data_IF_414081390690
#
_entry.id   IF_414081390690
#
_cell.length_a   1.000
_cell.length_b   1.000
_cell.length_c   1.000
_cell.angle_alpha   90.00
_cell.angle_beta   90.00
_cell.angle_gamma   90.00
#
_symmetry.space_group_name_H-M   'P 1'
#
loop_
_entity.id
_entity.type
_entity.pdbx_description
1 polymer ?
#
# COMPACT_ATOMS: atom_id res chain seq x y z
N UNK A 1 -11.94 5.74 94.61
CA UNK A 1 -12.90 4.68 94.17
C UNK A 1 -13.19 5.00 92.95
N UNK A 2 -13.45 6.96 92.51
CA UNK A 2 -13.77 6.92 91.60
C UNK A 2 -12.79 7.12 90.22
N UNK A 3 -11.65 7.05 90.73
CA UNK A 3 -10.03 7.81 89.79
C UNK A 3 -9.55 6.41 89.45
N UNK A 4 -9.53 5.10 90.20
CA UNK A 4 -9.37 3.66 89.58
C UNK A 4 -10.72 3.33 88.62
N UNK A 5 -11.86 3.71 88.66
CA UNK A 5 -13.03 3.53 87.89
C UNK A 5 -12.83 4.12 86.59
N UNK A 6 -12.34 5.48 86.28
CA UNK A 6 -11.92 6.25 85.50
C UNK A 6 -10.88 5.77 84.94
N UNK A 7 -9.54 4.95 85.22
CA UNK A 7 -8.25 4.35 85.00
C UNK A 7 -8.35 2.70 84.64
N UNK A 8 -9.60 2.26 84.21
CA UNK A 8 -10.16 1.09 84.35
C UNK A 8 -11.05 1.22 82.48
N UNK A 9 -11.58 2.66 82.72
CA UNK A 9 -12.35 2.55 81.68
C UNK A 9 -11.82 3.36 80.77
N UNK A 10 -10.50 4.22 80.78
CA UNK A 10 -9.12 4.02 80.18
C UNK A 10 -8.54 3.11 79.61
N UNK A 11 -8.46 2.20 80.30
CA UNK A 11 -7.48 1.08 79.65
C UNK A 11 -8.55 0.19 78.51
N UNK A 12 -9.42 -0.07 79.26
CA UNK A 12 -11.06 -0.78 78.44
C UNK A 12 -11.10 0.21 77.02
N UNK A 13 -10.87 1.12 77.16
CA UNK A 13 -11.08 2.07 75.77
C UNK A 13 -9.50 2.10 74.76
N UNK A 14 -8.99 1.76 75.23
CA UNK A 14 -7.25 1.92 74.79
C UNK A 14 -7.40 0.15 73.95
N UNK A 15 -8.01 -1.01 75.09
CA UNK A 15 -8.02 -2.21 74.31
C UNK A 15 -8.91 -2.17 73.14
N UNK A 16 -10.07 -1.83 73.42
CA UNK A 16 -11.16 -1.75 72.37
C UNK A 16 -10.63 -0.70 71.34
N UNK A 17 -10.06 -0.02 71.50
CA UNK A 17 -9.24 0.55 69.71
C UNK A 17 -8.22 -0.27 69.15
N UNK A 18 -7.19 -0.64 70.59
CA UNK A 18 -6.46 -1.65 69.54
C UNK A 18 -7.20 -3.09 69.13
N UNK A 19 -8.01 -3.54 69.43
CA UNK A 19 -8.68 -4.60 68.68
C UNK A 19 -9.12 -3.74 67.58
N UNK A 20 -9.87 -3.24 67.48
CA UNK A 20 -10.31 -2.46 66.52
C UNK A 20 -9.30 -2.35 65.05
N UNK A 21 -8.35 -2.00 65.74
CA UNK A 21 -7.00 -1.63 64.54
C UNK A 21 -6.85 -2.56 63.83
N UNK A 22 -6.08 -3.87 65.50
CA UNK A 22 -6.16 -4.98 64.72
C UNK A 22 -6.75 -5.56 63.44
N UNK A 23 -8.38 -5.85 63.98
CA UNK A 23 -9.32 -6.22 62.98
C UNK A 23 -9.39 -5.37 61.54
N UNK A 24 -8.94 -4.32 61.43
CA UNK A 24 -9.46 -3.49 60.41
C UNK A 24 -7.79 -4.03 59.82
N UNK A 25 -6.66 -3.82 60.81
CA UNK A 25 -5.48 -4.58 59.83
C UNK A 25 -6.01 -5.62 59.24
N UNK A 26 -6.02 -6.26 59.93
CA UNK A 26 -6.35 -8.12 59.04
C UNK A 26 -7.09 -8.08 58.19
N UNK A 27 -8.46 -7.21 57.88
CA UNK A 27 -9.33 -6.95 57.08
C UNK A 27 -8.43 -6.28 55.40
N UNK A 28 -7.59 -5.21 55.85
CA UNK A 28 -7.00 -4.11 54.63
C UNK A 28 -6.20 -5.69 54.21
N UNK A 29 -4.94 -6.09 54.73
CA UNK A 29 -4.17 -7.17 54.57
C UNK A 29 -5.28 -8.43 53.44
N UNK A 30 -6.52 -8.77 53.86
CA UNK A 30 -6.61 -9.94 53.48
C UNK A 30 -7.85 -9.35 51.79
N UNK A 31 -8.10 -7.68 51.47
CA UNK A 31 -8.56 -7.08 50.52
C UNK A 31 -7.20 -6.62 49.55
N UNK A 32 -5.94 -6.41 50.10
CA UNK A 32 -4.98 -6.40 49.43
C UNK A 32 -4.25 -7.64 48.85
N UNK A 33 -4.32 -9.01 49.49
CA UNK A 33 -4.19 -9.98 48.97
C UNK A 33 -5.14 -10.67 47.77
N UNK A 34 -6.78 -10.18 48.01
CA UNK A 34 -7.51 -10.30 46.92
C UNK A 34 -7.13 -8.93 45.73
N UNK A 35 -6.82 -7.72 46.12
CA UNK A 35 -7.04 -6.99 45.15
C UNK A 35 -5.85 -7.10 43.77
N UNK A 36 -4.62 -7.76 44.35
CA UNK A 36 -2.88 -8.03 43.74
C UNK A 36 -3.12 -9.07 42.68
N UNK A 37 -4.03 -10.22 42.58
CA UNK A 37 -4.36 -11.04 41.79
C UNK A 37 -5.03 -10.37 40.49
N UNK A 38 -6.60 -9.99 40.77
CA UNK A 38 -7.31 -9.44 40.13
C UNK A 38 -6.52 -8.09 39.25
N UNK A 39 -5.29 -7.33 39.68
CA UNK A 39 -4.54 -6.31 39.07
C UNK A 39 -3.94 -7.01 38.06
N UNK A 40 -3.04 -8.00 38.60
CA UNK A 40 -2.72 -8.59 37.53
C UNK A 40 -3.33 -9.48 36.60
N UNK A 41 -4.40 -9.97 36.74
CA UNK A 41 -5.24 -10.83 35.65
C UNK A 41 -5.91 -9.43 34.39
N UNK A 42 -5.96 -8.20 35.30
CA UNK A 42 -6.28 -7.06 34.11
C UNK A 42 -5.14 -6.84 33.71
N UNK A 43 -4.27 -6.62 33.66
CA UNK A 43 -2.74 -6.01 32.92
C UNK A 43 -2.60 -7.52 32.48
N UNK A 44 -3.01 -8.59 32.38
CA UNK A 44 -3.05 -9.73 31.11
C UNK A 44 -3.92 -9.85 30.15
N UNK A 45 -5.20 -9.20 30.94
CA UNK A 45 -6.09 -9.30 29.79
C UNK A 45 -6.06 -7.85 29.02
N UNK A 46 -5.51 -7.23 29.68
CA UNK A 46 -5.63 -5.98 28.40
C UNK A 46 -4.37 -6.19 27.51
N UNK A 47 -2.98 -6.97 28.14
CA UNK A 47 -2.13 -7.25 27.48
C UNK A 47 -2.85 -8.43 25.55
N UNK A 48 -3.74 -9.29 26.37
CA UNK A 48 -4.09 -10.17 25.27
C UNK A 48 -5.26 -9.64 24.55
N UNK A 49 -5.76 -8.13 24.80
CA UNK A 49 -6.98 -7.46 24.35
C UNK A 49 -6.14 -6.89 23.53
N UNK A 50 -4.91 -6.32 23.14
CA UNK A 50 -4.35 -5.62 22.41
C UNK A 50 -3.35 -6.62 21.24
N UNK A 51 -3.21 -7.97 21.82
CA UNK A 51 -3.05 -8.79 20.89
C UNK A 51 -3.35 -9.26 20.35
N UNK A 52 -5.23 -9.25 20.39
CA UNK A 52 -6.06 -10.14 19.51
C UNK A 52 -6.38 -9.08 18.83
N UNK A 53 -6.59 -7.44 18.81
CA UNK A 53 -6.44 -6.40 17.92
C UNK A 53 -5.56 -6.07 16.65
N UNK A 54 -4.14 -6.17 17.11
CA UNK A 54 -3.17 -6.66 16.30
C UNK A 54 -3.67 -7.34 15.07
N UNK A 55 -4.16 -8.58 15.67
CA UNK A 55 -4.00 -9.68 15.01
C UNK A 55 -5.51 -9.36 13.95
N UNK A 56 -6.61 -9.29 14.54
CA UNK A 56 -7.67 -8.52 13.72
C UNK A 56 -7.08 -7.86 12.60
N UNK A 57 -6.33 -6.71 13.05
CA UNK A 57 -6.13 -6.04 11.79
C UNK A 57 -5.59 -6.68 11.09
N UNK A 58 -4.24 -7.37 11.15
CA UNK A 58 -3.60 -8.18 10.26
C UNK A 58 -4.32 -8.95 9.16
N UNK A 59 -5.47 -9.31 10.23
CA UNK A 59 -6.36 -10.12 8.99
C UNK A 59 -7.40 -9.72 8.09
N UNK A 60 -7.79 -8.66 8.99
CA UNK A 60 -8.86 -7.69 7.94
C UNK A 60 -7.74 -6.96 6.64
N UNK A 61 -6.42 -6.27 7.26
CA UNK A 61 -5.56 -5.97 6.25
C UNK A 61 -5.29 -7.37 4.99
N UNK A 62 -4.90 -8.48 5.18
CA UNK A 62 -4.77 -9.86 4.20
C UNK A 62 -5.84 -10.14 3.46
N UNK A 63 -7.23 -9.80 4.11
CA UNK A 63 -8.73 -9.81 3.39
C UNK A 63 -8.91 -8.99 2.34
N UNK A 64 -8.47 -7.63 2.50
CA UNK A 64 -8.43 -6.48 2.02
C UNK A 64 -7.51 -6.50 0.80
N UNK A 65 -6.54 -7.13 0.80
CA UNK A 65 -5.10 -6.82 0.40
C UNK A 65 -4.84 -6.79 -1.33
N UNK A 66 -6.17 -7.39 -1.58
CA UNK A 66 -6.32 -7.66 -2.95
C UNK A 66 -7.94 -6.75 -3.62
N UNK A 67 -8.31 -6.36 -2.47
CA UNK A 67 -9.63 -5.54 -3.16
C UNK A 67 -9.05 -3.84 -3.86
N UNK A 68 -9.95 -3.50 -4.21
CA UNK A 68 -9.67 -2.05 -5.35
C UNK A 68 -11.24 -1.79 -4.79
N UNK A 69 -11.17 -0.60 -4.86
CA UNK A 69 -12.52 0.29 -5.55
C UNK A 69 -12.83 0.97 -5.87
N UNK A 70 -13.90 0.97 -7.10
CA UNK A 70 -13.93 1.84 -8.42
C UNK A 70 -14.84 2.65 -8.23
N UNK A 71 -15.14 4.03 -8.49
CA UNK A 71 -16.18 5.37 -8.27
C UNK A 71 -16.05 5.72 -9.50
N UNK A 72 -17.67 5.78 -10.11
CA UNK A 72 -17.80 6.68 -10.90
C UNK A 72 -18.33 5.91 -11.99
N UNK A 73 -18.13 4.66 -12.11
CA UNK A 73 -18.86 3.59 -13.11
C UNK A 73 -20.40 3.40 -12.97
N UNK A 74 -21.05 3.77 -14.47
CA UNK A 74 -22.10 4.00 -15.15
C UNK A 74 -23.19 3.05 -14.20
N UNK A 75 -24.39 3.47 -13.57
CA UNK A 75 -25.00 2.16 -13.47
C UNK A 75 -25.79 1.98 -14.10
N UNK A 76 -25.64 0.91 -15.37
CA UNK A 76 -26.83 0.19 -16.43
C UNK A 76 -26.98 -1.19 -16.57
N UNK A 77 -26.22 -1.92 -15.54
CA UNK A 77 -26.14 -3.55 -15.04
C UNK A 77 -27.19 -4.08 -14.49
N UNK A 78 -27.64 -5.17 -14.77
CA UNK A 78 -29.03 -5.87 -14.41
C UNK A 78 -28.15 -7.04 -13.45
N UNK A 79 -27.23 -7.65 -14.62
CA UNK A 79 -26.22 -8.77 -13.09
C UNK A 79 -25.31 -8.84 -13.12
N UNK A 80 -24.38 -9.59 -12.56
CA UNK A 80 -23.29 -9.66 -12.44
C UNK A 80 -21.87 -9.78 -13.16
N UNK A 81 -22.60 -10.42 -14.04
CA UNK A 81 -21.64 -10.88 -15.34
C UNK A 81 -21.57 -9.29 -16.32
N UNK A 82 -22.85 -8.44 -16.36
CA UNK A 82 -22.44 -7.71 -16.78
C UNK A 82 -21.29 -6.42 -16.45
N UNK A 83 -21.76 -6.56 -14.72
CA UNK A 83 -20.64 -5.87 -14.26
C UNK A 83 -19.44 -6.04 -14.62
N UNK A 84 -19.31 -7.24 -14.65
CA UNK A 84 -17.85 -7.75 -15.53
C UNK A 84 -17.52 -7.43 -16.51
N UNK A 85 -18.23 -7.58 -17.45
CA UNK A 85 -18.20 -7.33 -18.84
C UNK A 85 -17.67 -5.70 -19.38
N UNK A 86 -18.67 -4.90 -18.47
CA UNK A 86 -18.57 -3.10 -18.37
C UNK A 86 -16.68 -3.09 -17.95
N UNK A 87 -16.73 -3.57 -17.08
CA UNK A 87 -15.28 -3.32 -16.11
C UNK A 87 -14.23 -3.64 -16.93
N UNK A 88 -14.06 -4.86 -17.63
CA UNK A 88 -13.01 -5.57 -18.48
C UNK A 88 -13.12 -4.51 -19.93
N UNK A 89 -13.91 -3.78 -20.05
CA UNK A 89 -14.20 -2.93 -21.11
C UNK A 89 -13.88 -1.73 -20.41
N UNK A 90 -13.77 -1.18 -19.60
CA UNK A 90 -13.63 0.18 -19.16
C UNK A 90 -11.72 0.35 -19.06
N UNK A 91 -11.21 -0.95 -17.97
CA UNK A 91 -10.08 -1.37 -18.01
C UNK A 91 -9.59 -1.53 -18.97
N UNK A 92 -9.40 -2.43 -20.18
CA UNK A 92 -8.86 -2.26 -21.70
C UNK A 92 -8.99 -0.80 -21.76
N UNK A 93 -10.15 -0.14 -22.60
CA UNK A 93 -10.02 1.29 -23.04
C UNK A 93 -8.81 2.41 -22.46
N UNK A 94 -9.37 2.56 -20.72
CA UNK A 94 -8.73 3.22 -19.90
C UNK A 94 -7.35 3.20 -19.35
N UNK A 95 -6.60 1.91 -19.07
CA UNK A 95 -5.32 1.45 -18.66
C UNK A 95 -4.64 0.88 -19.60
N UNK A 96 -5.83 0.10 -20.72
CA UNK A 96 -4.73 -1.03 -21.59
C UNK A 96 -4.20 -2.39 -20.90
N UNK A 97 -5.41 -2.70 -19.64
CA UNK A 97 -5.03 -3.97 -19.04
C UNK A 97 -6.20 -4.58 -19.40
N UNK A 98 -6.02 -5.96 -20.38
CA UNK A 98 -6.86 -7.10 -20.46
C UNK A 98 -7.07 -7.72 -18.77
N UNK A 99 -8.00 -8.09 -18.49
CA UNK A 99 -8.66 -8.71 -17.27
C UNK A 99 -9.26 -9.75 -17.62
N UNK A 100 -9.42 -11.41 -17.46
CA UNK A 100 -9.99 -12.28 -17.58
C UNK A 100 -10.85 -12.69 -16.32
N UNK A 101 -11.37 -13.70 -16.74
CA UNK A 101 -13.05 -13.99 -15.31
C UNK A 101 -11.88 -14.55 -14.63
N UNK A 102 -11.21 -15.39 -14.56
CA UNK A 102 -10.38 -16.43 -13.91
C UNK A 102 -9.63 -15.18 -12.52
N UNK A 103 -9.33 -14.25 -13.02
CA UNK A 103 -8.75 -13.21 -12.16
C UNK A 103 -9.68 -12.30 -11.17
N UNK A 104 -10.82 -12.18 -11.41
CA UNK A 104 -11.97 -11.79 -10.64
C UNK A 104 -12.56 -13.02 -9.50
N UNK A 105 -12.09 -12.26 -8.39
CA UNK A 105 -12.89 -13.49 -7.72
C UNK A 105 -13.72 -12.74 -6.70
N UNK A 106 -14.14 -11.56 -6.38
CA UNK A 106 -15.79 -10.92 -6.21
C UNK A 106 -15.71 -9.51 -6.69
N UNK A 107 -17.16 -9.70 -6.93
CA UNK A 107 -17.63 -7.95 -7.55
C UNK A 107 -18.99 -7.54 -7.06
N UNK A 108 -19.40 -6.78 -6.68
CA UNK A 108 -20.04 -5.80 -6.15
C UNK A 108 -20.38 -4.97 -6.07
N UNK A 109 -21.41 -4.15 -6.06
CA UNK A 109 -21.71 -2.53 -5.99
C UNK A 109 -21.60 -2.17 -4.50
N UNK A 110 -21.48 -1.31 -3.90
CA UNK A 110 -21.56 -0.81 -2.16
C UNK A 110 -22.44 0.07 -2.25
N UNK A 111 -23.35 -0.06 -1.19
CA UNK A 111 -24.35 0.79 -0.84
C UNK A 111 -26.07 0.27 -1.36
N UNK A 112 -26.95 0.52 -1.27
CA UNK A 112 -28.09 0.68 -1.56
C UNK A 112 -28.55 1.19 -2.62
N UNK A 113 -29.79 0.71 -3.76
CA UNK A 113 -29.67 0.58 -5.13
C UNK A 113 -29.79 2.18 -5.10
N UNK A 114 -29.44 3.20 -5.49
CA UNK A 114 -30.32 4.94 -5.75
C UNK A 114 -31.12 4.73 -6.63
N UNK A 115 -32.32 5.51 -5.80
CA UNK A 115 -33.91 5.78 -6.78
C UNK A 115 -33.18 6.70 -8.11
N UNK A 116 -32.85 7.74 -7.97
CA UNK A 116 -32.60 8.84 -8.21
C UNK A 116 -31.55 8.49 -9.51
N UNK A 117 -31.70 8.71 -10.38
CA UNK A 117 -30.57 8.74 -12.18
C UNK A 117 -29.74 9.92 -11.53
N UNK A 118 -29.84 11.04 -11.13
CA UNK A 118 -28.98 12.17 -10.68
C UNK A 118 -28.43 12.09 -9.82
N UNK A 119 -28.30 10.91 -8.99
CA UNK A 119 -26.92 10.87 -7.82
C UNK A 119 -26.12 10.50 -8.30
N UNK A 120 -24.66 10.64 -7.57
CA UNK A 120 -23.30 9.83 -7.72
C UNK A 120 -23.55 8.51 -7.99
N UNK A 121 -23.12 7.75 -8.93
CA UNK A 121 -22.90 6.25 -9.12
C UNK A 121 -22.47 5.41 -8.17
N UNK A 122 -22.75 4.12 -7.59
CA UNK A 122 -22.13 3.67 -6.30
C UNK A 122 -20.92 3.12 -6.61
N UNK A 123 -20.02 3.47 -5.46
CA UNK A 123 -18.59 2.66 -5.59
C UNK A 123 -19.27 0.84 -5.90
N UNK A 124 -17.94 0.59 -7.11
CA UNK A 124 -18.11 -1.09 -7.03
C UNK A 124 -16.72 -1.07 -6.26
N UNK A 125 -16.65 -2.74 -5.35
CA UNK A 125 -15.76 -3.39 -5.05
C UNK A 125 -15.22 -4.56 -6.22
N UNK A 126 -13.85 -4.73 -6.27
CA UNK A 126 -13.45 -5.59 -7.15
C UNK A 126 -12.48 -6.56 -6.22
N UNK A 127 -12.76 -7.28 -5.93
CA UNK A 127 -11.65 -8.05 -5.11
C UNK A 127 -11.02 -8.85 -6.23
N UNK A 128 -9.25 -9.09 -6.69
CA UNK A 128 -8.74 -10.03 -7.54
C UNK A 128 -8.25 -10.79 -6.55
N UNK A 129 -7.97 -12.27 -7.80
CA UNK A 129 -7.41 -13.21 -6.94
C UNK A 129 -5.59 -13.01 -6.94
N UNK A 130 -5.32 -12.23 -7.72
CA UNK A 130 -3.60 -12.31 -7.62
C UNK A 130 -3.42 -10.35 -7.25
N UNK A 131 -2.77 -10.26 -6.00
CA UNK A 131 -1.70 -8.85 -5.82
C UNK A 131 -1.20 -8.11 -7.01
N UNK A 132 -0.63 -8.67 -7.95
CA UNK A 132 0.18 -8.48 -8.51
C UNK A 132 -0.65 -7.29 -9.94
N UNK A 133 -1.68 -8.14 -10.56
CA UNK A 133 -2.64 -7.38 -10.92
C UNK A 133 -3.61 -6.17 -10.63
N UNK A 134 -3.56 -5.84 -8.76
CA UNK A 134 -4.05 -5.22 -8.30
C UNK A 134 -2.87 -3.74 -8.47
N UNK A 135 -1.54 -4.15 -8.49
CA UNK A 135 -0.13 -3.11 -8.20
C UNK A 135 -0.61 -2.79 -9.97
N UNK A 136 -0.54 -3.52 -10.70
CA UNK A 136 -0.66 -3.28 -11.86
C UNK A 136 -1.53 -2.25 -12.26
N UNK A 137 -2.58 -2.35 -12.04
CA UNK A 137 -3.99 -1.60 -12.11
C UNK A 137 -3.58 -0.08 -11.10
N UNK A 138 -3.40 -0.41 -10.59
CA UNK A 138 -2.94 1.14 -9.16
C UNK A 138 -1.93 1.66 -9.63
N UNK A 139 -0.62 1.32 -10.16
CA UNK A 139 0.55 1.68 -11.08
C UNK A 139 -0.64 2.65 -12.50
N UNK A 140 -1.44 2.10 -13.12
CA UNK A 140 -1.69 2.78 -14.05
C UNK A 140 -2.92 3.69 -14.03
N UNK A 141 -3.31 3.66 -12.65
CA UNK A 141 -4.73 4.51 -12.36
C UNK A 141 -4.71 5.94 -12.57
N UNK A 142 -3.54 6.51 -12.82
CA UNK A 142 -2.81 8.13 -13.19
C UNK A 142 -3.57 8.60 -14.75
N UNK A 143 -3.69 7.52 -15.59
CA UNK A 143 -4.52 7.37 -16.58
C UNK A 143 -5.68 7.50 -17.12
N UNK A 144 -6.94 7.49 -16.05
CA UNK A 144 -8.32 7.27 -16.18
C UNK A 144 -8.30 8.64 -15.46
N UNK A 145 -9.79 8.83 -16.23
CA UNK A 145 -9.97 10.65 -16.69
C UNK A 145 -11.22 10.54 -15.47
N UNK A 146 -12.34 9.76 -16.01
CA UNK A 146 -13.61 9.95 -15.12
C UNK A 146 -13.76 9.20 -14.25
N UNK A 147 -13.06 8.20 -14.25
CA UNK A 147 -13.17 6.46 -13.14
C UNK A 147 -11.93 7.53 -11.84
N UNK A 148 -12.45 6.72 -10.96
CA UNK A 148 -11.69 7.00 -9.73
C UNK A 148 -11.32 5.65 -9.02
N UNK A 149 -9.98 5.61 -8.66
CA UNK A 149 -9.66 4.09 -8.06
C UNK A 149 -8.87 4.19 -6.62
N UNK A 150 -9.38 3.70 -6.02
CA UNK A 150 -8.72 3.45 -4.05
C UNK A 150 -8.55 2.51 -3.64
N UNK A 151 -7.63 2.02 -3.08
CA UNK A 151 -7.50 0.79 -2.20
C UNK A 151 -8.82 0.78 -1.17
N UNK A 152 -9.17 -0.53 -0.92
CA UNK A 152 -10.03 -1.01 -0.02
C UNK A 152 -9.24 -0.77 1.44
N UNK A 153 -9.63 0.06 2.52
CA UNK A 153 -8.93 0.03 3.40
C UNK A 153 -9.57 -0.38 4.83
N UNK A 154 -9.62 -0.62 5.98
CA UNK A 154 -10.44 -0.83 7.15
C UNK A 154 -10.47 0.84 7.78
N UNK A 155 -12.13 1.47 8.48
CA UNK A 155 -12.15 2.15 8.77
C UNK A 155 -11.55 3.22 9.87
N UNK A 156 -10.78 2.36 10.11
CA UNK A 156 -9.58 2.92 11.68
C UNK A 156 -8.78 3.35 10.69
N UNK A 157 -7.85 2.82 9.63
CA UNK A 157 -7.34 3.28 8.80
C UNK A 157 -7.89 4.15 7.95
N UNK A 158 -8.62 4.57 7.08
CA UNK A 158 -9.74 5.75 6.66
C UNK A 158 -9.59 7.00 7.79
N UNK A 159 -9.89 6.39 8.59
CA UNK A 159 -9.52 7.92 9.74
C UNK A 159 -8.24 8.32 9.93
N UNK A 160 -7.71 8.15 10.23
CA UNK A 160 -6.11 7.70 10.50
C UNK A 160 -5.43 8.76 8.94
N UNK A 161 -6.39 7.94 7.51
CA UNK A 161 -5.49 8.72 6.10
C UNK A 161 -6.01 10.33 6.37
N UNK A 162 -7.34 10.36 6.66
CA UNK A 162 -8.26 11.60 7.21
C UNK A 162 -7.17 12.49 7.75
N UNK A 163 -7.02 11.78 9.14
CA UNK A 163 -6.39 13.61 9.97
C UNK A 163 -4.64 13.17 9.89
N UNK A 164 -4.17 12.51 8.27
CA UNK A 164 -2.78 12.73 7.94
C UNK A 164 -3.20 13.46 6.56
N UNK A 165 -3.70 13.67 6.14
CA UNK A 165 -3.96 14.86 4.75
C UNK A 165 -3.61 15.80 5.05
N UNK A 166 -3.86 17.02 6.08
CA UNK A 166 -3.44 18.17 6.05
C UNK A 166 -2.33 18.15 6.97
N UNK A 167 -1.51 17.89 7.54
CA UNK A 167 0.04 17.56 7.43
C UNK A 167 0.72 16.61 6.33
N UNK A 168 0.01 16.37 4.81
CA UNK A 168 0.53 15.94 3.92
C UNK A 168 0.53 17.19 2.79
N UNK A 169 -0.75 18.03 2.61
CA UNK A 169 -0.80 19.50 1.82
C UNK A 169 0.44 20.42 2.58
N UNK A 170 0.55 20.59 4.24
CA UNK A 170 1.72 20.94 4.74
C UNK A 170 2.99 20.82 4.05
N UNK A 171 3.34 19.54 4.30
CA UNK A 171 4.48 19.28 3.47
C UNK A 171 5.06 19.64 2.39
N UNK A 172 3.84 19.04 1.51
CA UNK A 172 3.88 19.48 -0.04
C UNK A 172 4.01 20.97 -0.32
N UNK A 173 3.86 21.63 0.64
CA UNK A 173 3.80 23.26 0.40
C UNK A 173 5.22 23.90 0.66
N UNK A 174 5.32 23.19 1.65
CA UNK A 174 6.96 23.61 2.35
C UNK A 174 7.96 23.17 1.14
N UNK A 175 7.72 22.31 -0.22
CA UNK A 175 8.47 21.68 -1.16
C UNK A 175 8.73 20.13 -0.67
N UNK A 176 8.54 19.80 0.20
CA UNK A 176 9.03 18.17 0.35
C UNK A 176 8.00 17.23 -0.44
N UNK A 177 8.52 16.14 -1.08
CA UNK A 177 7.96 14.95 -1.65
C UNK A 177 7.34 13.97 -0.50
N UNK A 178 5.98 14.51 -0.15
CA UNK A 178 5.01 13.80 0.82
C UNK A 178 4.10 12.69 0.40
N UNK A 179 4.02 11.66 0.34
CA UNK A 179 3.03 10.74 0.19
C UNK A 179 2.56 9.72 1.16
N UNK A 180 0.82 9.39 1.57
CA UNK A 180 0.76 8.68 2.25
C UNK A 180 0.44 7.30 1.77
N UNK A 181 1.05 6.24 2.82
CA UNK A 181 1.46 4.74 2.26
C UNK A 181 0.65 4.00 3.92
N UNK A 182 -0.67 3.46 3.19
CA UNK A 182 -1.49 3.02 4.44
C UNK A 182 -1.48 3.74 5.53
N UNK A 183 -1.19 3.38 6.63
CA UNK A 183 -1.83 4.50 7.80
C UNK A 183 -0.30 5.80 8.03
N UNK A 184 0.90 5.72 7.23
CA UNK A 184 2.07 6.50 7.76
C UNK A 184 2.17 7.35 6.78
N UNK A 185 2.65 8.97 6.91
CA UNK A 185 2.80 9.48 6.49
C UNK A 185 4.18 9.54 5.66
N UNK A 186 4.93 9.43 4.57
CA UNK A 186 6.08 9.22 4.44
C UNK A 186 6.64 10.77 3.49
N UNK A 187 7.44 11.44 4.00
CA UNK A 187 8.16 12.54 3.46
C UNK A 187 9.65 12.04 3.23
N UNK A 188 9.93 12.63 1.86
CA UNK A 188 11.22 12.35 1.08
C UNK A 188 11.48 13.81 1.02
N UNK A 189 12.89 14.05 1.97
CA UNK A 189 13.28 15.11 1.38
C UNK A 189 14.18 14.93 0.45
N UNK A 190 14.60 16.09 -0.88
CA UNK A 190 15.10 16.47 -1.83
C UNK A 190 16.52 16.53 -1.67
N UNK A 191 17.36 15.82 -0.24
CA UNK A 191 18.80 15.58 -0.19
C UNK A 191 18.94 15.17 -0.98
N UNK A 192 19.15 15.54 -2.47
CA UNK A 192 20.31 14.84 -3.62
C UNK A 192 19.57 15.96 -4.26
N UNK A 193 21.38 17.10 -4.11
CA UNK A 193 21.79 18.03 -5.56
C UNK A 193 21.70 16.75 -6.28
N UNK A 194 20.71 16.46 -7.68
CA UNK A 194 21.42 15.70 -8.63
C UNK A 194 21.94 16.72 -9.82
N UNK A 195 23.40 16.41 -9.19
CA UNK A 195 24.81 17.13 -9.62
C UNK A 195 23.84 16.29 -10.88
N UNK A 196 23.74 17.86 -11.89
CA UNK A 196 23.77 17.85 -13.52
C UNK A 196 25.05 17.62 -13.86
N UNK A 197 25.74 16.45 -13.64
CA UNK A 197 27.13 15.77 -14.05
C UNK A 197 26.96 16.14 -15.33
N UNK A 198 26.87 17.37 -16.19
CA UNK A 198 26.61 17.31 -17.53
C UNK A 198 27.99 16.83 -18.10
N UNK A 199 27.75 15.30 -18.75
CA UNK A 199 28.62 14.58 -19.07
C UNK A 199 29.69 15.68 -20.26
N UNK A 200 31.30 16.07 -19.19
CA UNK A 200 32.07 16.32 -20.44
C UNK A 200 32.33 15.96 -21.94
N UNK A 201 32.29 16.62 -22.86
CA UNK A 201 32.28 16.10 -23.84
C UNK A 201 33.58 15.23 -24.06
N UNK A 202 33.90 13.88 -24.42
CA UNK A 202 35.05 13.78 -24.60
C UNK A 202 35.84 14.31 -25.84
N UNK A 203 36.92 14.72 -26.01
CA UNK A 203 37.94 15.37 -26.85
C UNK A 203 38.26 14.07 -27.15
N UNK A 204 37.61 13.68 -28.88
CA UNK A 204 38.64 12.38 -29.15
C UNK A 204 39.73 12.79 -29.40
N UNK A 205 40.85 12.39 -30.08
CA UNK A 205 42.39 12.98 -30.04
C UNK A 205 42.23 13.02 -31.21
N UNK A 206 42.94 14.18 -31.77
CA UNK A 206 43.32 14.77 -32.97
C UNK A 206 44.31 14.27 -33.82
N UNK A 207 44.22 13.65 -34.35
CA UNK A 207 45.44 13.01 -35.37
C UNK A 207 46.24 14.31 -35.76
N UNK A 208 47.49 14.41 -35.26
CA UNK A 208 48.38 15.40 -36.22
C UNK A 208 48.67 14.63 -37.54
N UNK A 209 48.07 16.33 -38.01
CA UNK A 209 48.70 16.22 -39.56
C UNK A 209 50.12 16.60 -39.92
N UNK A 210 50.79 15.56 -39.81
CA UNK A 210 52.79 15.75 -40.81
C UNK A 210 52.11 15.21 -41.94
N UNK A 211 52.50 16.15 -43.14
CA UNK A 211 52.29 15.48 -44.11
C UNK A 211 53.92 14.79 -44.68
N UNK A 212 53.65 14.30 -46.25
CA UNK A 212 53.44 14.80 -47.35
C UNK A 212 53.25 14.14 -48.41
N UNK A 213 52.32 14.82 -49.70
CA UNK A 213 52.11 14.72 -50.82
C UNK A 213 52.65 13.13 -51.41
N UNK A 214 51.90 12.30 -51.87
CA UNK A 214 52.00 11.69 -53.43
C UNK A 214 50.66 11.61 -54.33
N UNK A 215 50.59 12.34 -55.44
CA UNK A 215 49.61 11.97 -56.19
C UNK A 215 48.50 11.73 -56.60
N UNK A 216 47.50 12.02 -57.47
CA UNK A 216 46.17 11.29 -57.68
C UNK A 216 45.90 10.21 -58.66
N UNK A 217 45.25 9.31 -58.28
CA UNK A 217 44.49 8.75 -59.48
C UNK A 217 42.86 8.75 -58.61
N UNK A 218 41.88 9.04 -59.53
CA UNK A 218 40.89 8.98 -59.50
C UNK A 218 40.07 6.89 -60.28
N UNK A 219 39.46 6.65 -59.08
CA UNK A 219 38.51 5.84 -59.85
C UNK A 219 38.03 4.15 -58.64
N UNK A 220 36.89 4.27 -58.15
CA UNK A 220 36.62 2.93 -57.90
C UNK A 220 36.67 2.08 -57.34
N UNK A 221 35.91 1.84 -55.97
CA UNK A 221 34.85 0.86 -56.14
C UNK A 221 34.82 -0.08 -54.24
N UNK A 222 33.92 -0.29 -54.11
CA UNK A 222 32.79 -1.27 -53.05
C UNK A 222 34.15 -1.80 -52.11
N UNK A 223 34.01 -1.61 -51.00
CA UNK A 223 34.05 -2.86 -50.07
C UNK A 223 32.70 -2.64 -48.76
N UNK A 224 31.82 -3.68 -49.22
CA UNK A 224 31.03 -4.42 -48.20
C UNK A 224 31.63 -4.19 -46.95
N UNK A 225 31.47 -3.27 -46.01
CA UNK A 225 31.63 -3.55 -44.51
C UNK A 225 30.45 -4.62 -43.74
N UNK A 226 30.47 -5.54 -43.51
CA UNK A 226 29.79 -6.11 -42.70
C UNK A 226 29.76 -5.76 -41.34
N UNK A 227 27.95 -5.24 -41.00
CA UNK A 227 28.10 -4.97 -39.83
C UNK A 227 28.45 -6.00 -38.58
N UNK A 228 29.45 -6.08 -37.59
CA UNK A 228 30.03 -6.66 -36.63
C UNK A 228 28.72 -7.53 -35.75
N UNK A 229 27.49 -7.18 -35.67
CA UNK A 229 26.40 -7.25 -35.41
C UNK A 229 25.30 -8.13 -36.02
N UNK A 230 25.82 -8.63 -37.57
CA UNK A 230 25.15 -8.69 -38.27
C UNK A 230 26.09 -10.82 -38.20
N UNK A 231 27.24 -10.77 -37.97
CA UNK A 231 27.92 -11.87 -37.70
C UNK A 231 27.57 -12.73 -36.29
N UNK A 232 27.22 -11.70 -35.88
CA UNK A 232 26.76 -12.24 -33.96
C UNK A 232 25.54 -12.83 -33.83
N UNK A 233 24.38 -12.96 -34.75
CA UNK A 233 23.56 -14.08 -34.84
C UNK A 233 23.43 -15.39 -35.43
N UNK A 234 23.62 -16.24 -34.64
CA UNK A 234 23.44 -17.47 -34.45
C UNK A 234 22.39 -18.09 -34.79
N UNK A 235 22.67 -18.51 -36.60
CA UNK A 235 21.20 -18.85 -37.34
C UNK A 235 20.61 -20.22 -36.53
N UNK A 236 19.69 -19.84 -35.60
CA UNK A 236 18.48 -21.15 -35.51
C UNK A 236 18.00 -21.34 -36.70
N UNK A 237 18.29 -22.80 -36.92
CA UNK A 237 17.42 -23.83 -37.99
C UNK A 237 16.00 -22.87 -37.73
N UNK A 238 15.39 -22.59 -39.29
CA UNK A 238 14.46 -23.14 -39.55
C UNK A 238 14.31 -23.33 -41.48
N UNK A 239 13.59 -24.92 -41.44
CA UNK A 239 13.52 -25.00 -42.90
C UNK A 239 12.94 -24.54 -43.97
N UNK A 240 13.58 -24.72 -45.14
CA UNK A 240 13.02 -24.52 -46.75
C UNK A 240 12.01 -24.60 -47.04
N UNK A 241 10.98 -23.64 -47.12
CA UNK A 241 9.68 -23.62 -47.72
C UNK A 241 9.90 -23.63 -49.02
N UNK A 242 10.81 -24.49 -50.29
CA UNK A 242 10.55 -24.07 -51.72
C UNK A 242 9.22 -23.80 -52.31
N UNK A 243 9.06 -22.49 -52.61
CA UNK A 243 8.31 -22.34 -53.68
C UNK A 243 8.99 -22.59 -54.85
N UNK A 244 8.29 -23.55 -56.12
CA UNK A 244 8.49 -23.46 -57.18
C UNK A 244 7.24 -22.19 -58.31
N UNK A 245 7.74 -21.53 -58.63
CA UNK A 245 7.23 -20.94 -59.64
C UNK A 245 8.07 -21.19 -61.23
N UNK A 246 8.24 -21.40 -62.57
CA UNK A 246 6.63 -21.33 -63.27
C UNK A 246 7.14 -21.66 -64.46
N UNK A 247 5.93 -22.19 -65.44
CA UNK A 247 6.19 -22.43 -66.92
C UNK A 247 6.92 -23.68 -67.92
N UNK A 248 6.43 -24.46 -68.49
CA UNK A 248 5.13 -24.27 -69.55
C UNK A 248 3.95 -25.12 -69.36
#
# INVERSE_FOLDING_TARGET
>A
MDEQFQLLFDKMRIEMQNQTIEVTNTILEKMDEKLKPILEENQILKQKVDKLEKKVELLEREKKSNNIIIHGLPEGEQTTLDLIKLIKNCFLDELGIAIENYEINKIFRIGSKNKNKNEKPRPTLLSLVTGWKKIEIMKNKKKLKDLYITEDYSKETLEIRKSLQPKLIEERQKGNLAYIKYDKLIVKENSRPIDKRKREKSTSPQAELIQPRKQQTLNMSKSNRINAFDVMRGRSHSLSTTSVTTKQ
#
